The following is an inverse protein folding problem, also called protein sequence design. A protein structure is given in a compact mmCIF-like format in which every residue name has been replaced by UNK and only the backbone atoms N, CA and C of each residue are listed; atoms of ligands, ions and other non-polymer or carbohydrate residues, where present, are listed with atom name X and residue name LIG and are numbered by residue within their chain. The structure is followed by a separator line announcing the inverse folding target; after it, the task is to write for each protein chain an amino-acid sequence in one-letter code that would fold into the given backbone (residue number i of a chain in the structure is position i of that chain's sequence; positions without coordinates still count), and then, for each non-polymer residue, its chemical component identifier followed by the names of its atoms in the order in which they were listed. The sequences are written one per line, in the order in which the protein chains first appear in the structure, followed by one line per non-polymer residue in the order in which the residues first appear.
data_IF_591916658461
#
_entry.id   IF_591916658461
#
_cell.length_a   1.000
_cell.length_b   1.000
_cell.length_c   1.000
_cell.angle_alpha   90.00
_cell.angle_beta   90.00
_cell.angle_gamma   90.00
#
_symmetry.space_group_name_H-M   'P 1'
#
loop_
_entity.id
_entity.type
_entity.pdbx_description
1 polymer ?
#
# COMPACT_ATOMS: atom_id res chain seq x y z
N UNK A 1 -31.97 45.65 -34.07
CA UNK A 1 -30.36 45.81 -34.61
C UNK A 1 -29.14 44.54 -34.51
N UNK A 2 -29.36 43.94 -35.45
CA UNK A 2 -28.93 43.79 -36.86
C UNK A 2 -27.12 43.58 -36.96
N UNK A 3 -26.69 41.86 -37.12
CA UNK A 3 -25.57 41.62 -38.00
C UNK A 3 -24.17 42.04 -37.13
N UNK A 4 -23.73 40.95 -37.48
CA UNK A 4 -23.19 40.29 -38.70
C UNK A 4 -21.62 39.03 -38.35
N UNK A 5 -22.37 38.28 -39.37
CA UNK A 5 -21.54 36.87 -39.53
C UNK A 5 -20.23 37.16 -40.26
N UNK A 6 -19.24 36.67 -39.60
CA UNK A 6 -18.32 36.36 -40.58
C UNK A 6 -17.55 35.03 -40.46
N UNK A 7 -17.88 34.14 -41.71
CA UNK A 7 -17.45 32.80 -42.07
C UNK A 7 -15.88 32.95 -42.52
N UNK A 8 -14.90 32.20 -42.23
CA UNK A 8 -13.33 32.04 -43.14
C UNK A 8 -13.49 30.72 -42.90
N UNK A 9 -13.80 29.84 -44.06
CA UNK A 9 -12.84 28.63 -44.56
C UNK A 9 -11.33 28.82 -45.29
N UNK A 10 -10.76 28.18 -44.93
CA UNK A 10 -9.08 27.97 -45.45
C UNK A 10 -9.13 26.08 -45.68
N UNK A 11 -9.72 26.18 -47.17
CA UNK A 11 -9.06 24.86 -47.48
C UNK A 11 -7.60 24.66 -47.95
N UNK A 12 -7.07 24.02 -47.13
CA UNK A 12 -5.79 23.07 -47.34
C UNK A 12 -5.65 22.03 -48.05
N UNK A 13 -4.88 21.50 -49.63
CA UNK A 13 -5.33 20.57 -50.28
C UNK A 13 -4.11 19.66 -49.90
N UNK A 14 -4.63 18.34 -49.57
CA UNK A 14 -3.58 17.14 -50.13
C UNK A 14 -2.50 17.07 -51.14
N UNK A 15 -1.95 16.66 -50.28
CA UNK A 15 -0.17 16.40 -51.82
C UNK A 15 0.03 15.13 -51.04
N UNK A 16 -0.69 13.48 -51.80
CA UNK A 16 -0.24 12.29 -52.12
C UNK A 16 1.20 12.53 -52.55
N UNK A 17 2.35 11.65 -51.85
CA UNK A 17 3.28 11.13 -52.64
C UNK A 17 3.50 9.71 -52.16
N UNK A 18 3.65 9.12 -53.12
CA UNK A 18 3.77 7.40 -53.00
C UNK A 18 5.04 7.28 -53.09
N UNK A 19 5.94 6.93 -52.39
CA UNK A 19 6.89 6.34 -52.81
C UNK A 19 7.40 4.81 -52.33
N UNK A 20 7.50 4.26 -53.07
CA UNK A 20 7.23 2.35 -53.16
C UNK A 20 8.90 2.15 -53.22
N UNK A 21 9.54 1.83 -51.87
CA UNK A 21 10.87 1.30 -52.93
C UNK A 21 11.12 -0.28 -51.65
N UNK A 22 11.08 -1.21 -52.65
CA UNK A 22 11.24 -2.80 -52.39
C UNK A 22 12.32 -3.40 -51.56
N UNK A 23 12.29 -3.82 -50.63
CA UNK A 23 13.53 -4.79 -49.92
C UNK A 23 14.86 -4.79 -49.54
N UNK A 24 15.30 -4.83 -48.37
CA UNK A 24 16.11 -6.50 -48.39
C UNK A 24 15.73 -6.80 -46.83
N UNK A 25 15.58 -7.98 -46.50
CA UNK A 25 15.32 -9.41 -45.81
C UNK A 25 16.77 -9.79 -44.96
N UNK A 26 16.97 -8.76 -44.14
CA UNK A 26 18.32 -9.62 -43.13
C UNK A 26 17.90 -10.05 -41.77
N UNK A 27 17.78 -11.24 -42.06
CA UNK A 27 17.45 -11.90 -40.42
C UNK A 27 18.36 -11.17 -39.50
N UNK A 28 18.37 -10.78 -39.08
CA UNK A 28 19.31 -10.33 -37.12
C UNK A 28 18.46 -11.07 -35.83
N UNK A 29 18.79 -12.43 -36.23
CA UNK A 29 18.72 -13.01 -34.55
C UNK A 29 19.35 -12.04 -33.73
N UNK A 30 18.59 -11.44 -32.72
CA UNK A 30 19.34 -10.68 -31.70
C UNK A 30 18.58 -11.43 -30.57
N UNK A 31 19.28 -12.55 -29.93
CA UNK A 31 18.81 -12.74 -28.65
C UNK A 31 18.92 -11.93 -27.63
N UNK A 32 18.27 -11.12 -27.48
CA UNK A 32 17.95 -9.54 -25.88
C UNK A 32 16.84 -10.35 -25.55
N UNK A 33 17.74 -11.12 -24.37
CA UNK A 33 17.42 -11.66 -22.99
C UNK A 33 17.16 -10.22 -22.26
N UNK A 34 15.66 -10.15 -22.54
CA UNK A 34 15.18 -9.16 -21.70
C UNK A 34 15.88 -9.69 -20.26
N UNK A 35 16.57 -9.38 -19.68
CA UNK A 35 16.86 -8.96 -18.10
C UNK A 35 15.47 -8.03 -17.45
N UNK A 36 14.95 -9.05 -16.88
CA UNK A 36 13.50 -8.02 -15.89
C UNK A 36 14.49 -7.24 -15.03
N UNK A 37 14.92 -6.13 -15.31
CA UNK A 37 15.52 -5.17 -14.45
C UNK A 37 14.59 -5.18 -13.14
N UNK A 38 14.76 -5.69 -12.15
CA UNK A 38 14.74 -5.80 -10.90
C UNK A 38 14.37 -4.53 -10.65
N UNK A 39 12.95 -3.87 -10.27
CA UNK A 39 12.25 -2.65 -10.42
C UNK A 39 13.48 -2.11 -8.56
N UNK A 40 14.43 -1.39 -9.14
CA UNK A 40 15.28 -1.31 -7.43
C UNK A 40 14.36 0.10 -7.48
N UNK A 41 12.98 0.52 -6.91
CA UNK A 41 12.00 1.36 -6.22
C UNK A 41 12.48 0.97 -5.10
N UNK A 42 13.29 1.70 -4.18
CA UNK A 42 13.93 1.58 -2.86
C UNK A 42 12.76 0.96 -2.02
N UNK A 43 13.66 -0.59 -1.61
CA UNK A 43 12.89 -1.11 -0.62
C UNK A 43 12.34 -0.33 0.67
N UNK A 44 11.50 -0.24 1.31
CA UNK A 44 11.40 0.44 2.76
C UNK A 44 12.23 -0.58 3.58
N UNK A 45 13.18 -0.21 3.71
CA UNK A 45 13.50 -1.37 5.15
C UNK A 45 12.60 -0.95 6.08
N UNK A 46 12.38 -2.28 6.54
CA UNK A 46 11.66 -2.17 8.37
C UNK A 46 12.41 -2.63 9.18
N UNK A 47 14.06 -2.65 8.80
CA UNK A 47 14.67 -2.98 9.72
C UNK A 47 14.75 -1.99 11.12
N UNK A 48 14.32 -1.94 12.42
CA UNK A 48 14.37 -1.12 13.61
C UNK A 48 15.83 -1.15 13.89
N UNK A 49 16.23 0.13 13.99
CA UNK A 49 17.25 0.33 15.34
C UNK A 49 17.39 0.25 16.87
N UNK A 50 16.06 -0.58 17.30
CA UNK A 50 15.65 -0.54 18.43
C UNK A 50 14.92 -1.83 18.78
N UNK A 51 15.49 -1.81 20.12
CA UNK A 51 14.38 -3.40 20.42
C UNK A 51 13.41 -3.09 21.83
N UNK A 52 12.14 -3.73 21.83
CA UNK A 52 11.19 -3.90 22.67
C UNK A 52 11.27 -4.90 23.65
N UNK A 53 11.73 -5.09 24.78
CA UNK A 53 11.85 -5.98 25.45
C UNK A 53 10.67 -5.93 26.34
N UNK A 54 10.11 -5.18 26.84
CA UNK A 54 8.84 -5.00 27.32
C UNK A 54 8.00 -6.28 27.37
N UNK A 55 7.95 -7.14 27.89
CA UNK A 55 6.86 -8.09 27.94
C UNK A 55 5.19 -7.40 28.17
N UNK A 56 5.04 -5.96 28.67
CA UNK A 56 4.03 -5.76 28.49
C UNK A 56 3.81 -4.48 27.25
N UNK A 57 4.60 -4.17 26.49
CA UNK A 57 4.60 -3.90 25.28
C UNK A 57 4.63 -4.77 23.92
N UNK A 58 5.00 -5.65 24.38
CA UNK A 58 4.97 -6.85 23.54
C UNK A 58 3.59 -7.32 23.33
N UNK A 59 2.84 -7.60 24.24
CA UNK A 59 1.60 -7.94 24.48
C UNK A 59 0.57 -6.97 23.94
N UNK A 60 1.15 -6.00 24.15
CA UNK A 60 -0.12 -4.73 23.56
C UNK A 60 0.31 -4.84 21.89
N UNK A 61 1.53 -4.89 21.52
CA UNK A 61 1.40 -5.03 19.79
C UNK A 61 1.16 -6.19 19.25
N UNK A 62 1.25 -7.52 20.29
CA UNK A 62 0.05 -8.91 19.47
C UNK A 62 -0.97 -8.43 19.63
N UNK A 63 -1.75 -7.95 20.57
CA UNK A 63 -3.31 -7.28 20.79
C UNK A 63 -3.55 -6.26 19.39
N UNK A 64 -2.61 -5.34 19.54
CA UNK A 64 -2.97 -4.11 18.44
C UNK A 64 -2.65 -4.90 16.77
N UNK A 65 -2.19 -6.07 16.59
CA UNK A 65 -1.65 -6.75 15.69
C UNK A 65 -2.85 -7.91 15.17
N UNK A 66 -3.59 -8.28 16.20
CA UNK A 66 -4.91 -9.07 16.16
C UNK A 66 -5.93 -7.95 15.77
N UNK A 67 -6.07 -6.54 16.29
CA UNK A 67 -6.62 -6.24 15.78
C UNK A 67 -6.98 -5.39 14.31
N UNK A 68 -5.71 -5.59 14.10
CA UNK A 68 -5.04 -5.11 12.76
C UNK A 68 -5.52 -6.30 11.88
N UNK A 69 -5.30 -7.14 11.71
CA UNK A 69 -5.79 -8.19 11.27
C UNK A 69 -7.16 -8.22 10.72
N UNK A 70 -7.99 -7.88 11.68
CA UNK A 70 -9.67 -7.81 11.59
C UNK A 70 -9.91 -6.63 10.54
N UNK A 71 -9.01 -5.88 10.66
CA UNK A 71 -9.47 -3.95 10.05
C UNK A 71 -8.55 -4.77 8.96
N UNK A 72 -7.81 -5.33 8.21
CA UNK A 72 -7.42 -5.71 7.08
C UNK A 72 -8.27 -6.95 5.91
N UNK A 73 -9.06 -7.52 6.74
CA UNK A 73 -9.91 -8.44 6.42
C UNK A 73 -11.41 -7.72 5.94
N UNK A 74 -11.46 -6.88 6.62
CA UNK A 74 -12.88 -5.80 6.93
C UNK A 74 -12.79 -4.89 5.57
N UNK A 75 -11.50 -4.43 5.10
CA UNK A 75 -10.98 -3.98 3.75
C UNK A 75 -11.30 -4.74 3.04
N UNK A 76 -10.46 -5.94 2.93
CA UNK A 76 -10.36 -7.30 2.06
C UNK A 76 -11.91 -7.25 1.68
N UNK A 77 -12.77 -7.67 2.31
CA UNK A 77 -14.04 -7.80 1.82
C UNK A 77 -15.14 -6.40 2.12
N UNK A 78 -14.50 -5.70 1.76
CA UNK A 78 -15.46 -4.23 1.88
C UNK A 78 -16.55 -3.87 2.52
N UNK A 79 -16.10 -4.56 4.02
CA UNK A 79 -17.49 -4.20 5.33
C UNK A 79 -17.05 -3.15 6.49
N UNK A 80 -17.60 -2.45 6.10
CA UNK A 80 -17.51 -1.43 6.54
C UNK A 80 -17.72 -1.47 8.61
N UNK A 81 -18.72 -1.80 8.54
CA UNK A 81 -18.76 -2.64 10.26
C UNK A 81 -17.83 -2.74 10.42
N UNK A 82 -17.65 -4.21 10.31
CA UNK A 82 -15.98 -5.15 10.81
C UNK A 82 -14.71 -4.08 10.16
N UNK A 83 -14.48 -2.83 9.69
CA UNK A 83 -13.67 -2.15 9.50
C UNK A 83 -13.70 -1.53 11.00
N UNK A 84 -14.65 -0.53 10.60
CA UNK A 84 -14.49 0.72 11.65
C UNK A 84 -14.74 0.04 13.30
N UNK A 85 -15.37 -1.20 13.59
CA UNK A 85 -15.31 -1.84 14.96
C UNK A 85 -13.78 -2.05 14.87
N UNK A 86 -12.74 -2.68 14.15
CA UNK A 86 -11.57 -3.18 14.08
C UNK A 86 -10.49 -1.75 14.52
N UNK A 87 -11.18 -0.46 13.74
CA UNK A 87 -10.11 0.49 14.20
C UNK A 87 -10.40 1.47 14.91
N UNK A 88 -11.90 1.23 16.18
CA UNK A 88 -11.77 1.58 17.20
C UNK A 88 -11.11 0.77 18.53
N UNK A 89 -11.02 -0.67 18.26
CA UNK A 89 -10.68 -1.48 18.76
C UNK A 89 -9.05 -0.80 19.18
N UNK A 90 -8.22 -1.03 17.36
CA UNK A 90 -6.45 -0.78 17.54
C UNK A 90 -6.67 0.83 18.07
N UNK A 91 -7.70 2.06 18.28
CA UNK A 91 -7.38 2.77 19.39
C UNK A 91 -7.67 2.82 20.64
N UNK A 92 -8.44 1.80 21.06
CA UNK A 92 -8.60 1.48 22.87
C UNK A 92 -7.03 1.20 22.68
N UNK A 93 -6.37 -0.03 22.38
CA UNK A 93 -4.82 -0.25 21.98
C UNK A 93 -3.82 0.69 22.66
N UNK A 94 -3.85 1.61 21.29
CA UNK A 94 -3.11 2.69 20.64
C UNK A 94 -2.67 3.49 21.83
N UNK A 95 -3.35 3.85 22.53
CA UNK A 95 -4.29 5.02 23.30
C UNK A 95 -3.73 4.30 25.17
N UNK A 96 -3.29 3.01 25.12
CA UNK A 96 -3.00 2.50 26.45
C UNK A 96 -1.49 3.77 26.48
N UNK A 97 -1.63 3.66 28.26
CA UNK A 97 -0.56 4.73 28.66
C UNK A 97 1.00 4.38 28.43
N UNK A 98 1.01 2.80 28.69
CA UNK A 98 2.48 2.23 28.48
C UNK A 98 3.04 2.46 27.00
N UNK A 99 2.24 2.91 26.12
CA UNK A 99 3.55 2.98 25.26
C UNK A 99 3.75 4.79 24.83
N UNK A 100 2.96 5.68 26.30
CA UNK A 100 4.23 6.92 26.40
C UNK A 100 5.52 6.21 26.86
N UNK A 101 5.40 5.38 27.59
CA UNK A 101 7.10 4.93 27.83
C UNK A 101 8.03 4.82 26.98
N UNK A 102 7.68 4.81 25.55
CA UNK A 102 9.12 4.66 24.38
C UNK A 102 9.16 5.62 24.22
N UNK A 103 10.67 5.31 23.63
CA UNK A 103 11.31 6.64 23.05
C UNK A 103 11.86 6.42 21.50
N UNK A 104 12.11 7.91 21.40
CA UNK A 104 12.82 7.77 20.20
C UNK A 104 12.30 7.37 18.74
N UNK A 105 12.96 6.53 17.87
CA UNK A 105 11.74 5.90 16.69
C UNK A 105 11.10 5.30 17.28
N UNK A 106 11.21 3.85 18.10
CA UNK A 106 9.64 3.21 18.63
C UNK A 106 8.58 4.73 18.87
N UNK A 107 8.69 5.40 19.74
CA UNK A 107 7.45 6.64 19.78
C UNK A 107 7.14 6.85 19.10
N UNK A 108 8.17 7.35 17.62
CA UNK A 108 7.40 8.01 16.23
C UNK A 108 6.61 6.95 15.45
N UNK A 109 7.05 5.76 15.36
CA UNK A 109 6.54 4.60 15.01
C UNK A 109 4.96 4.45 15.66
N UNK A 110 4.58 4.53 17.18
CA UNK A 110 3.41 4.35 17.88
C UNK A 110 2.64 5.49 17.57
N UNK A 111 3.33 7.16 17.52
CA UNK A 111 2.50 8.15 17.38
C UNK A 111 2.31 7.94 15.63
N UNK A 112 2.86 7.56 15.05
CA UNK A 112 2.24 7.51 13.42
C UNK A 112 0.82 6.28 13.02
N UNK A 113 1.32 5.09 14.55
CA UNK A 113 0.37 4.56 14.02
C UNK A 113 -1.20 4.82 14.70
N UNK A 114 -0.73 5.69 15.91
CA UNK A 114 -1.92 6.33 16.59
C UNK A 114 -2.59 7.56 15.64
N UNK A 115 -1.78 8.35 14.79
CA UNK A 115 -2.43 9.19 13.67
C UNK A 115 -2.95 8.83 12.78
N UNK A 116 -3.14 6.87 12.15
CA UNK A 116 -3.81 6.75 11.51
C UNK A 116 -4.89 6.02 11.65
N UNK A 117 -4.66 5.36 13.06
CA UNK A 117 -5.96 4.95 13.25
C UNK A 117 -7.08 5.74 13.84
N UNK A 118 -6.49 6.93 13.96
CA UNK A 118 -7.77 8.20 14.68
C UNK A 118 -7.95 8.55 13.27
N UNK A 119 -7.45 8.51 11.80
CA UNK A 119 -8.26 8.89 10.63
C UNK A 119 -8.60 7.91 10.21
N UNK A 120 -8.74 6.53 10.75
CA UNK A 120 -9.28 5.48 10.04
C UNK A 120 -10.81 5.45 11.29
N UNK A 121 -10.92 5.49 12.23
CA UNK A 121 -12.06 6.08 13.27
C UNK A 121 -13.19 7.12 12.73
N UNK A 122 -11.85 8.49 11.94
CA UNK A 122 -13.25 9.55 12.05
C UNK A 122 -13.89 9.43 10.35
N UNK A 123 -13.36 7.98 9.63
CA UNK A 123 -13.95 7.96 8.54
C UNK A 123 -14.91 6.32 8.72
N UNK A 124 -16.29 6.10 7.90
CA UNK A 124 -16.58 5.16 8.25
C UNK A 124 -16.35 4.40 6.90
N UNK A 125 -16.04 4.66 5.78
CA UNK A 125 -16.15 4.22 4.65
C UNK A 125 -14.46 3.69 4.31
N UNK A 126 -14.67 2.18 3.71
CA UNK A 126 -13.67 1.75 3.42
C UNK A 126 -12.45 2.18 2.57
N UNK A 127 -13.25 2.95 1.65
CA UNK A 127 -12.71 3.60 0.82
C UNK A 127 -11.68 4.68 0.98
N UNK A 128 -11.99 5.43 1.90
CA UNK A 128 -11.11 6.85 2.52
C UNK A 128 -10.38 5.66 3.92
N UNK A 129 -10.58 5.12 4.40
CA UNK A 129 -9.37 4.33 5.85
C UNK A 129 -8.06 3.17 4.62
N UNK A 130 -8.56 3.04 3.63
CA UNK A 130 -7.81 2.16 2.60
C UNK A 130 -6.46 3.77 2.76
N UNK A 131 -6.55 4.95 2.41
CA UNK A 131 -5.74 5.54 2.62
C UNK A 131 -4.25 5.78 3.70
N UNK A 132 -5.12 5.51 4.86
CA UNK A 132 -4.35 5.40 5.89
C UNK A 132 -3.64 3.98 6.48
N UNK A 133 -3.73 2.97 5.37
CA UNK A 133 -3.02 1.26 5.44
C UNK A 133 -1.87 1.29 5.45
N UNK A 134 -1.24 2.08 4.53
CA UNK A 134 0.25 2.11 4.04
C UNK A 134 1.24 2.56 5.24
N UNK A 135 1.14 3.66 5.56
CA UNK A 135 1.81 4.18 6.69
C UNK A 135 1.74 3.20 7.90
N UNK A 136 0.58 3.11 8.41
CA UNK A 136 0.00 2.13 9.18
C UNK A 136 0.95 0.65 9.51
N UNK A 137 0.54 -0.04 8.33
CA UNK A 137 1.05 -1.20 8.15
C UNK A 137 2.79 -1.14 8.39
N UNK A 138 3.03 -0.64 7.83
CA UNK A 138 4.99 -0.27 7.60
C UNK A 138 5.58 0.37 9.05
N UNK A 139 4.58 1.02 9.87
CA UNK A 139 5.18 1.21 11.07
C UNK A 139 4.57 -0.27 11.75
N UNK A 140 3.52 -0.96 11.84
CA UNK A 140 3.37 -2.00 12.60
C UNK A 140 4.46 -2.97 12.53
N UNK A 141 4.78 -3.23 11.65
CA UNK A 141 5.62 -4.37 10.82
C UNK A 141 6.95 -4.15 11.38
N UNK A 142 7.69 -2.54 11.15
CA UNK A 142 8.72 -2.59 12.00
C UNK A 142 8.42 -2.68 13.20
N UNK A 143 7.46 -1.93 14.74
CA UNK A 143 7.40 -2.48 15.84
C UNK A 143 7.26 -4.09 15.85
N UNK A 144 6.48 -4.68 15.21
CA UNK A 144 6.62 -6.05 15.49
C UNK A 144 7.90 -6.80 15.32
N UNK A 145 8.88 -6.39 14.26
CA UNK A 145 10.76 -7.14 14.41
C UNK A 145 11.21 -6.51 15.64
N UNK A 146 10.85 -5.59 16.09
CA UNK A 146 11.67 -4.67 17.26
C UNK A 146 10.96 -5.15 18.38
N UNK A 147 9.63 -5.86 18.43
CA UNK A 147 9.58 -6.52 19.57
C UNK A 147 9.84 -8.27 19.50
N UNK A 148 10.45 -8.77 18.78
CA UNK A 148 10.59 -10.15 18.65
C UNK A 148 8.86 -10.99 19.01
N UNK A 149 8.48 -10.65 18.08
CA UNK A 149 6.83 -11.19 18.82
C UNK A 149 6.64 -12.37 17.83
N UNK A 150 6.58 -13.14 18.74
CA UNK A 150 6.74 -14.69 17.88
C UNK A 150 4.97 -14.99 17.33
N UNK A 151 4.92 -14.73 16.37
CA UNK A 151 4.17 -14.91 15.49
C UNK A 151 4.71 -14.38 13.91
N UNK A 152 3.76 -15.32 13.10
CA UNK A 152 3.60 -15.25 11.66
C UNK A 152 3.03 -14.26 11.22
N UNK A 153 4.21 -13.04 10.10
CA UNK A 153 3.73 -11.87 9.78
C UNK A 153 4.09 -11.77 8.54
N UNK A 154 3.48 -11.33 7.21
CA UNK A 154 4.24 -11.30 6.00
C UNK A 154 3.83 -9.64 5.74
N UNK A 155 4.93 -9.39 5.32
CA UNK A 155 4.56 -7.47 4.94
C UNK A 155 4.84 -8.30 3.11
N UNK A 156 3.74 -7.32 2.77
CA UNK A 156 2.88 -8.01 1.11
C UNK A 156 2.80 -6.36 1.00
N UNK A 157 2.68 -6.54 -0.86
CA UNK A 157 2.49 -5.39 -1.21
C UNK A 157 2.21 -5.19 -2.86
N UNK A 158 1.52 -4.24 -3.13
CA UNK A 158 0.76 -4.35 -4.15
C UNK A 158 1.32 -3.19 -5.28
N UNK A 159 1.90 -3.22 -6.65
CA UNK A 159 2.83 -2.09 -7.60
C UNK A 159 1.74 -1.07 -7.59
N UNK A 160 0.60 -1.63 -8.00
CA UNK A 160 -0.96 -0.78 -8.56
C UNK A 160 -1.29 -0.32 -7.78
N UNK A 161 -1.23 -0.08 -6.53
CA UNK A 161 -2.06 0.71 -5.46
C UNK A 161 -1.45 2.39 -5.68
N UNK A 162 -2.69 2.90 -5.71
CA UNK A 162 -2.76 4.67 -5.34
C UNK A 162 -1.62 5.07 -6.75
N UNK A 163 -2.19 4.83 -7.78
CA UNK A 163 -1.62 5.37 -9.38
C UNK A 163 -0.11 5.05 -9.64
N UNK A 164 -0.46 3.61 -9.03
CA UNK A 164 1.03 2.71 -9.49
C UNK A 164 2.45 3.78 -8.52
N UNK A 165 1.89 3.77 -7.54
CA UNK A 165 3.09 3.92 -6.42
C UNK A 165 3.16 2.89 -5.55
N UNK A 166 2.45 2.11 -5.38
CA UNK A 166 2.54 0.55 -4.47
C UNK A 166 2.03 1.66 -3.08
N UNK A 167 1.36 0.01 -2.61
CA UNK A 167 1.75 0.14 -0.60
C UNK A 167 1.57 -1.39 -0.32
N UNK A 168 2.34 -1.48 0.99
CA UNK A 168 2.48 -2.68 1.69
C UNK A 168 1.01 -2.86 2.78
N UNK A 169 1.04 -3.99 3.23
CA UNK A 169 0.33 -4.08 4.49
C UNK A 169 0.55 -5.43 4.71
N UNK A 170 -0.04 -5.68 6.25
CA UNK A 170 0.84 -7.01 6.45
C UNK A 170 -0.73 -7.93 7.04
N UNK A 171 -0.18 -9.30 6.66
CA UNK A 171 -0.96 -10.13 6.78
C UNK A 171 -0.29 -11.54 7.62
N UNK A 172 -1.36 -11.87 8.13
CA UNK A 172 -0.80 -12.99 8.63
C UNK A 172 -1.06 -14.69 8.20
N UNK A 173 -1.42 -14.35 7.02
CA UNK A 173 -0.82 -15.45 5.89
C UNK A 173 -0.33 -15.10 4.70
N UNK A 174 0.38 -16.27 4.13
CA UNK A 174 1.76 -15.83 2.80
C UNK A 174 0.12 -15.76 1.65
N UNK A 175 -0.89 -15.87 1.58
CA UNK A 175 -1.96 -16.00 0.20
C UNK A 175 -1.97 -14.40 0.31
N UNK A 176 -1.75 -13.59 -0.91
CA UNK A 176 -2.08 -12.04 -1.06
C UNK A 176 -3.85 -12.60 -1.26
N UNK A 177 -4.46 -11.35 -0.45
CA UNK A 177 -5.54 -11.08 -0.39
C UNK A 177 -5.56 -9.33 0.23
N UNK A 178 -5.58 -8.77 -1.10
CA UNK A 178 -5.25 -7.14 -1.38
C UNK A 178 -6.43 -6.20 -0.50
N UNK A 179 -5.87 -5.52 0.47
CA UNK A 179 -6.88 -4.96 1.01
C UNK A 179 -7.51 -3.06 0.18
N UNK A 180 -6.77 -2.80 -0.55
CA UNK A 180 -6.74 -1.89 -1.23
C UNK A 180 -7.57 -1.55 -2.84
N UNK A 181 -7.76 -3.23 -2.84
CA UNK A 181 -8.74 -2.99 -4.04
C UNK A 181 -9.95 -3.86 -3.95
N UNK A 182 -9.92 -5.09 -2.58
CA UNK A 182 -10.98 -5.82 -2.83
C UNK A 182 -10.67 -7.19 -3.89
N UNK A 183 -12.61 -7.24 -4.09
CA UNK A 183 -12.18 -8.55 -5.23
C UNK A 183 -12.44 -7.40 -6.30
N UNK A 184 -11.87 -6.68 -6.23
CA UNK A 184 -11.52 -6.18 -7.80
C UNK A 184 -10.33 -6.96 -8.29
N UNK A 185 -9.00 -6.68 -7.36
CA UNK A 185 -7.77 -7.33 -8.07
C UNK A 185 -7.51 -8.24 -6.57
N UNK A 186 -7.92 -8.82 -5.92
CA UNK A 186 -7.62 -9.70 -4.86
C UNK A 186 -6.16 -10.25 -4.62
N UNK A 187 -5.73 -10.56 -5.65
CA UNK A 187 -4.46 -11.81 -5.71
C UNK A 187 -3.31 -10.54 -6.35
N UNK A 188 -3.26 -8.88 -6.63
CA UNK A 188 -2.59 -7.96 -7.36
C UNK A 188 -1.44 -7.92 -5.86
N UNK A 189 -0.06 -8.47 -5.57
CA UNK A 189 0.68 -8.22 -4.69
C UNK A 189 1.52 -9.36 -4.21
N UNK A 190 2.16 -9.07 -3.98
CA UNK A 190 3.43 -10.42 -3.27
C UNK A 190 3.96 -10.21 -1.87
N UNK A 191 4.58 -11.42 -1.28
CA UNK A 191 5.33 -11.29 -0.13
C UNK A 191 6.87 -10.51 -0.37
N UNK A 192 6.87 -9.36 0.20
CA UNK A 192 8.26 -9.25 0.62
C UNK A 192 9.29 -9.17 1.64
N UNK A 193 8.68 -9.61 2.80
CA UNK A 193 9.19 -9.94 4.03
C UNK A 193 8.25 -10.91 4.83
N UNK A 194 9.41 -12.37 5.79
CA UNK A 194 8.46 -12.82 6.17
C UNK A 194 9.24 -12.59 7.82
N UNK A 195 8.42 -12.63 8.98
CA UNK A 195 8.75 -12.42 10.17
C UNK A 195 8.28 -14.41 10.75
#
# INVERSE_FOLDING_TARGET
MRNLMIAFALTFAVACNNQTETQEETAHDDGSTHVMEADTRTAMSTDPDFTIESAAHQQLLRDFYTAYINLKEGLVAADNQRTDRAAKEMRTIITDASFNELEGEAHDHIAQMGRDVIRMVEHSDVEEQRNYLNSLSTSLFTMLKAGDIQTEAYLQHCPMAFDNQGAYWVSDKEEIRNPYYGDRMLKCGSVRETL
#
